data_IF_978317440343
#
_entry.id   IF_978317440343
#
_cell.length_a   1.000
_cell.length_b   1.000
_cell.length_c   1.000
_cell.angle_alpha   90.00
_cell.angle_beta   90.00
_cell.angle_gamma   90.00
#
_symmetry.space_group_name_H-M   'P 1'
#
loop_
_entity.id
_entity.type
_entity.pdbx_description
1 polymer ?
#
# COMPACT_ATOMS: atom_id res chain seq x y z
N UNK A 1 1.53 -2.53 19.60
CA UNK A 1 2.35 -3.84 19.01
C UNK A 1 2.72 -2.96 17.55
N UNK A 2 4.20 -2.88 17.21
CA UNK A 2 4.58 -1.97 15.71
C UNK A 2 4.64 -2.91 14.61
N UNK A 3 4.23 -2.78 13.68
CA UNK A 3 5.18 -3.11 12.36
C UNK A 3 5.85 -2.24 11.71
N UNK A 4 7.51 -2.74 11.81
CA UNK A 4 8.45 -2.28 11.56
C UNK A 4 8.77 -2.15 9.82
N UNK A 5 8.37 -1.22 8.96
CA UNK A 5 8.94 -1.57 7.59
C UNK A 5 10.39 -0.11 7.55
N UNK A 6 11.23 -1.29 7.23
CA UNK A 6 12.55 -0.92 6.40
C UNK A 6 12.85 0.31 5.67
N UNK A 7 13.34 1.67 6.11
CA UNK A 7 13.76 2.51 5.18
C UNK A 7 14.68 3.22 5.65
N UNK A 8 16.17 2.76 4.27
CA UNK A 8 17.40 3.42 4.22
C UNK A 8 17.59 2.95 3.37
N UNK A 9 19.04 2.84 2.69
CA UNK A 9 19.25 2.26 2.00
C UNK A 9 19.08 0.99 1.41
N UNK A 10 19.09 1.49 0.10
CA UNK A 10 18.42 0.38 -1.05
C UNK A 10 16.72 0.28 -0.87
N UNK A 11 16.02 0.81 -0.55
CA UNK A 11 14.66 0.96 -0.30
C UNK A 11 14.66 1.83 -1.32
N UNK A 12 12.93 1.26 -2.60
CA UNK A 12 12.48 2.15 -3.80
C UNK A 12 11.71 3.26 -2.90
N UNK A 13 11.48 4.34 -3.44
CA UNK A 13 10.49 5.81 -2.53
C UNK A 13 8.89 4.92 -2.76
N UNK A 14 8.99 4.64 -4.11
CA UNK A 14 7.95 4.61 -4.60
C UNK A 14 7.29 2.75 -3.61
N UNK A 15 8.07 2.27 -4.10
CA UNK A 15 7.73 0.65 -2.90
C UNK A 15 7.35 1.05 -1.75
N UNK A 16 7.98 1.89 -1.08
CA UNK A 16 7.84 2.46 0.20
C UNK A 16 6.58 3.05 0.87
N UNK A 17 6.00 4.11 0.01
CA UNK A 17 4.99 4.62 -0.44
C UNK A 17 4.03 3.88 -0.09
N UNK A 18 3.53 2.85 -1.45
CA UNK A 18 2.85 1.66 -1.43
C UNK A 18 2.35 0.99 -0.15
N UNK A 19 4.01 0.44 0.45
CA UNK A 19 3.69 -0.77 1.24
C UNK A 19 3.68 0.34 2.41
N UNK A 20 4.05 1.22 2.89
CA UNK A 20 3.06 2.51 3.58
C UNK A 20 1.92 2.36 4.26
N UNK A 21 1.58 2.70 2.78
CA UNK A 21 0.26 3.03 2.87
C UNK A 21 -0.99 1.74 3.00
N UNK A 22 -0.38 0.80 1.90
CA UNK A 22 -1.45 -0.21 2.59
C UNK A 22 -1.38 -0.91 3.78
N UNK A 23 -0.16 -1.39 4.25
CA UNK A 23 0.31 -1.70 6.12
C UNK A 23 -1.21 -0.58 6.64
N UNK A 24 -1.18 0.77 6.56
CA UNK A 24 -1.44 1.53 7.93
C UNK A 24 -3.13 1.28 7.29
N UNK A 25 -3.73 1.79 5.82
CA UNK A 25 -4.91 1.01 5.84
C UNK A 25 -5.47 -0.16 6.47
N UNK A 26 -4.63 -1.30 5.87
CA UNK A 26 -5.35 -2.70 6.77
C UNK A 26 -5.14 -2.87 8.22
N UNK A 27 -3.86 -2.31 8.92
CA UNK A 27 -3.53 -2.67 10.31
C UNK A 27 -3.74 -1.48 11.37
N UNK A 28 -4.00 -0.25 10.93
CA UNK A 28 -3.47 1.00 11.94
C UNK A 28 -5.00 1.09 13.45
N UNK A 29 -5.83 -0.16 13.19
CA UNK A 29 -6.58 -0.37 14.51
C UNK A 29 -6.51 -0.91 15.36
N UNK A 30 -4.77 -1.96 14.87
CA UNK A 30 -4.53 -2.63 16.13
C UNK A 30 -2.92 -2.63 16.45
N UNK A 31 -2.22 -2.05 15.12
CA UNK A 31 -1.06 -1.69 14.77
C UNK A 31 -1.02 -0.83 14.67
N UNK A 32 1.04 -0.15 15.45
CA UNK A 32 0.97 1.04 14.98
C UNK A 32 2.04 0.86 13.39
N UNK A 33 2.08 1.63 12.67
CA UNK A 33 3.05 1.42 11.43
C UNK A 33 3.93 2.35 10.89
N UNK A 34 4.98 2.37 11.25
CA UNK A 34 6.11 3.20 11.40
C UNK A 34 7.45 2.61 10.66
N UNK A 35 8.31 3.60 10.07
CA UNK A 35 9.27 3.57 9.15
C UNK A 35 10.80 2.63 10.72
N UNK A 36 11.53 2.25 10.49
CA UNK A 36 12.87 1.62 10.87
C UNK A 36 13.92 1.70 9.76
N UNK A 37 15.48 2.28 10.20
CA UNK A 37 16.42 2.38 9.56
C UNK A 37 17.56 1.21 10.35
N UNK A 38 18.50 1.06 8.66
CA UNK A 38 19.92 0.13 9.69
C UNK A 38 20.58 0.48 11.11
N UNK A 39 20.41 1.65 11.38
CA UNK A 39 21.02 2.37 12.48
C UNK A 39 20.30 1.41 13.86
N UNK A 40 18.69 2.33 13.61
CA UNK A 40 18.33 1.58 14.50
C UNK A 40 18.17 -0.47 14.48
N UNK A 41 17.78 -1.09 13.33
CA UNK A 41 17.38 -2.56 13.86
C UNK A 41 18.98 -2.93 14.34
N UNK A 42 20.77 -2.27 14.14
CA UNK A 42 21.42 -2.97 14.57
C UNK A 42 21.46 -2.45 15.44
N UNK A 43 21.35 -1.48 16.39
CA UNK A 43 21.60 -0.41 17.72
C UNK A 43 20.96 -0.68 18.55
N UNK A 44 19.09 -0.12 18.35
CA UNK A 44 18.11 -0.52 19.44
C UNK A 44 17.46 -1.66 19.98
N UNK A 45 16.93 -1.63 20.95
CA UNK A 45 15.80 -2.98 20.87
C UNK A 45 14.76 -2.78 20.13
N UNK A 46 14.40 -3.41 19.29
CA UNK A 46 13.21 -3.06 18.47
C UNK A 46 12.45 -4.66 18.82
N UNK A 47 12.85 -5.87 18.75
CA UNK A 47 12.54 -7.02 18.71
C UNK A 47 10.89 -7.17 19.48
N UNK A 48 11.29 -7.01 20.84
CA UNK A 48 9.94 -7.03 21.91
C UNK A 48 8.44 -7.00 21.56
N UNK A 49 8.16 -5.29 21.20
CA UNK A 49 7.43 -4.84 20.50
C UNK A 49 7.34 -4.72 18.90
N UNK A 50 8.02 -5.62 18.29
CA UNK A 50 7.78 -6.00 16.88
C UNK A 50 6.61 -7.01 16.45
N UNK A 51 5.70 -6.76 15.91
CA UNK A 51 4.65 -7.80 15.28
C UNK A 51 5.00 -8.32 14.27
N UNK A 52 5.84 -7.33 13.27
CA UNK A 52 6.18 -7.66 11.75
C UNK A 52 7.38 -6.86 11.59
N UNK A 53 8.39 -7.27 10.73
CA UNK A 53 9.26 -6.56 10.13
C UNK A 53 9.22 -6.99 8.57
N UNK A 54 8.89 -6.11 8.29
CA UNK A 54 8.42 -5.23 6.70
C UNK A 54 9.73 -5.13 5.77
N UNK A 55 10.13 -5.85 4.84
CA UNK A 55 11.62 -4.89 3.84
C UNK A 55 10.96 -4.81 2.55
N UNK A 56 10.69 -3.70 1.86
CA UNK A 56 9.69 -3.44 0.84
C UNK A 56 10.56 -3.84 -0.61
N UNK A 57 10.28 -3.25 -1.89
CA UNK A 57 11.21 -3.32 -2.47
C UNK A 57 12.17 -2.46 -2.62
N UNK A 58 13.41 -2.59 -3.73
CA UNK A 58 14.22 -1.82 -3.64
C UNK A 58 15.35 -2.33 -4.63
N UNK A 59 16.93 -2.46 -4.04
CA UNK A 59 18.06 -2.95 -4.37
C UNK A 59 18.71 -3.58 -3.61
N UNK A 60 18.55 -5.17 -3.09
CA UNK A 60 19.14 -5.87 -2.26
C UNK A 60 19.93 -6.30 -1.93
N UNK A 61 21.26 -5.90 -2.98
CA UNK A 61 22.65 -5.81 -2.62
C UNK A 61 22.82 -4.65 -1.46
N UNK A 62 22.32 -3.85 -1.07
CA UNK A 62 22.37 -2.68 -0.65
C UNK A 62 21.79 -2.85 1.09
N UNK A 63 20.63 -3.69 1.25
CA UNK A 63 19.93 -4.10 2.47
C UNK A 63 21.21 -5.48 3.22
N UNK A 64 21.83 -6.19 1.93
CA UNK A 64 22.78 -6.78 2.18
C UNK A 64 24.09 -5.96 2.39
N UNK A 65 24.72 -5.02 2.04
CA UNK A 65 25.55 -4.70 2.69
C UNK A 65 25.41 -3.65 4.12
N UNK A 66 24.27 -3.34 3.93
CA UNK A 66 23.97 -2.02 5.37
C UNK A 66 22.97 -3.01 6.87
N UNK A 67 22.68 -4.39 6.57
CA UNK A 67 22.32 -4.91 7.56
C UNK A 67 23.09 -5.96 8.23
N UNK A 68 23.92 -6.72 6.98
CA UNK A 68 25.01 -7.74 7.43
C UNK A 68 26.17 -6.78 8.20
N UNK A 69 26.40 -7.94 9.41
CA UNK A 69 25.72 -9.00 9.56
C UNK A 69 25.38 -8.76 11.26
N UNK A 70 25.39 -7.78 11.39
CA UNK A 70 24.40 -7.44 13.35
C UNK A 70 22.69 -7.58 13.00
N UNK A 71 22.25 -6.66 12.07
CA UNK A 71 21.12 -6.81 11.97
C UNK A 71 20.53 -7.98 11.33
N UNK A 72 21.26 -8.75 10.10
CA UNK A 72 20.76 -9.56 9.84
C UNK A 72 20.37 -11.03 11.18
N UNK A 73 21.93 -10.87 11.71
CA UNK A 73 21.59 -11.92 12.99
C UNK A 73 20.25 -11.62 13.91
N UNK A 74 20.23 -10.25 14.56
CA UNK A 74 19.29 -10.33 15.10
C UNK A 74 17.69 -10.36 14.77
N UNK A 75 17.53 -10.09 13.06
CA UNK A 75 16.44 -10.15 12.76
C UNK A 75 16.25 -12.18 12.14
N UNK A 76 17.33 -12.82 11.80
CA UNK A 76 16.84 -14.48 12.53
C UNK A 76 16.85 -14.76 13.89
N UNK A 77 17.50 -14.35 14.76
CA UNK A 77 17.05 -14.26 16.12
C UNK A 77 15.66 -14.15 16.56
N UNK A 78 14.86 -12.78 16.05
CA UNK A 78 13.41 -12.04 15.88
C UNK A 78 12.92 -13.36 15.57
N UNK A 79 12.71 -13.55 14.13
CA UNK A 79 12.24 -15.10 13.47
C UNK A 79 12.24 -15.97 13.98
N UNK A 80 13.36 -16.62 14.63
CA UNK A 80 13.35 -17.81 15.29
C UNK A 80 12.37 -17.99 16.65
N UNK A 81 12.18 -16.52 17.10
CA UNK A 81 11.86 -16.78 18.72
C UNK A 81 10.18 -16.07 18.25
N UNK A 82 9.67 -16.33 17.10
CA UNK A 82 8.14 -16.19 16.84
C UNK A 82 7.62 -14.75 16.22
N UNK A 83 8.72 -14.55 15.89
CA UNK A 83 8.81 -12.98 15.27
C UNK A 83 8.29 -13.39 13.62
N UNK A 84 7.53 -12.27 12.81
CA UNK A 84 7.20 -12.71 11.83
C UNK A 84 8.16 -11.35 10.49
N UNK A 85 8.02 -11.84 9.52
CA UNK A 85 8.98 -11.48 7.89
C UNK A 85 7.85 -11.24 7.28
N UNK A 86 8.21 -9.55 6.40
CA UNK A 86 7.34 -10.27 5.07
C UNK A 86 8.59 -9.35 3.77
N UNK A 87 8.82 -9.50 3.65
CA UNK A 87 9.70 -9.78 2.08
C UNK A 87 8.85 -9.14 0.94
N UNK A 88 9.20 -8.25 0.15
CA UNK A 88 8.45 -8.03 -0.95
C UNK A 88 9.69 -7.33 -2.12
N UNK A 89 9.35 -8.32 -3.44
CA UNK A 89 10.45 -8.06 -4.43
C UNK A 89 11.93 -8.34 -3.50
N UNK A 90 12.91 -7.03 -3.68
CA UNK A 90 14.01 -7.21 -3.26
C UNK A 90 13.73 -7.57 -1.73
N UNK A 91 12.82 -7.35 -0.90
CA UNK A 91 12.69 -7.91 -0.11
C UNK A 91 12.65 -9.66 0.71
N UNK A 92 11.79 -10.14 -0.64
CA UNK A 92 11.97 -12.00 -0.66
C UNK A 92 13.31 -12.64 -1.22
N UNK A 93 14.36 -11.52 -2.15
CA UNK A 93 15.37 -11.83 -2.52
C UNK A 93 16.27 -12.37 -1.52
N UNK A 94 16.43 -10.68 -0.66
CA UNK A 94 17.47 -11.04 0.74
C UNK A 94 17.02 -11.58 1.80
N UNK A 95 16.01 -12.65 1.49
CA UNK A 95 15.76 -13.43 2.73
C UNK A 95 15.58 -14.65 2.19
N UNK A 96 15.60 -15.15 1.03
CA UNK A 96 16.20 -15.74 0.08
C UNK A 96 17.91 -16.81 1.09
N UNK A 97 17.70 -17.97 0.37
CA UNK A 97 19.53 -18.31 0.38
C UNK A 97 20.14 -18.08 -0.63
N UNK A 98 19.62 -17.85 -1.78
CA UNK A 98 20.68 -17.58 -2.92
C UNK A 98 19.75 -16.47 -3.39
N UNK A 99 20.37 -15.03 -4.25
CA UNK A 99 20.05 -14.66 -5.36
C UNK A 99 20.50 -14.64 -6.75
N UNK A 100 19.41 -15.18 -7.85
CA UNK A 100 19.67 -15.00 -9.16
C UNK A 100 18.92 -13.92 -9.62
N UNK A 101 19.55 -12.55 -9.74
CA UNK A 101 18.95 -11.47 -10.23
C UNK A 101 19.68 -11.23 -11.71
N UNK A 102 19.37 -11.15 -13.20
CA UNK A 102 19.60 -10.73 -14.22
C UNK A 102 20.96 -11.52 -14.93
N UNK A 103 21.06 -12.86 -14.36
CA UNK A 103 22.22 -13.94 -14.56
C UNK A 103 23.05 -13.36 -16.01
N UNK A 104 24.02 -12.90 -16.15
CA UNK A 104 24.64 -12.91 -17.46
C UNK A 104 24.81 -11.75 -18.23
N UNK A 105 24.25 -10.84 -17.50
CA UNK A 105 24.00 -9.36 -17.93
C UNK A 105 24.94 -8.39 -17.41
N UNK A 106 24.61 -7.29 -17.27
CA UNK A 106 25.43 -5.76 -16.66
C UNK A 106 24.64 -5.69 -14.75
N UNK A 107 23.31 -6.03 -15.03
CA UNK A 107 23.33 -6.00 -13.49
C UNK A 107 22.72 -6.86 -13.18
N UNK A 108 23.77 -8.26 -13.28
CA UNK A 108 23.82 -9.40 -12.52
C UNK A 108 24.30 -9.64 -11.16
N UNK A 109 23.19 -10.13 -10.48
CA UNK A 109 23.33 -10.09 -9.28
C UNK A 109 23.31 -11.59 -8.35
N UNK A 110 24.61 -12.26 -8.29
CA UNK A 110 24.64 -13.57 -7.92
C UNK A 110 25.13 -14.24 -6.74
N UNK A 111 24.90 -14.71 -5.57
CA UNK A 111 25.64 -15.03 -4.40
C UNK A 111 24.32 -15.18 -2.93
N UNK A 112 25.13 -15.99 -2.15
CA UNK A 112 24.52 -16.14 -0.88
C UNK A 112 23.75 -14.79 -0.30
N UNK A 113 22.52 -15.37 0.60
CA UNK A 113 21.85 -13.99 1.22
C UNK A 113 21.78 -14.55 2.76
N UNK A 114 22.45 -13.79 3.71
CA UNK A 114 22.50 -14.31 5.02
C UNK A 114 21.01 -14.71 6.06
N UNK A 115 20.03 -14.40 5.42
CA UNK A 115 18.57 -14.69 6.59
C UNK A 115 17.88 -16.09 6.52
N UNK A 116 18.36 -16.55 4.95
CA UNK A 116 18.33 -17.79 4.90
C UNK A 116 16.70 -18.19 4.96
N UNK A 117 15.56 -17.55 5.00
CA UNK A 117 14.64 -18.14 5.46
C UNK A 117 13.89 -19.20 4.63
N UNK A 118 14.16 -18.86 2.99
CA UNK A 118 13.71 -19.86 1.92
C UNK A 118 15.36 -20.34 1.86
N UNK A 119 15.31 -21.64 1.67
CA UNK A 119 16.67 -22.77 1.76
C UNK A 119 16.20 -23.10 -0.08
N UNK A 120 16.52 -21.90 -1.18
CA UNK A 120 16.44 -21.88 -2.01
C UNK A 120 17.27 -20.84 -2.63
N UNK A 121 16.75 -20.74 -4.19
CA UNK A 121 17.22 -19.50 -4.87
C UNK A 121 15.45 -19.02 -5.09
N UNK A 122 15.96 -17.34 -4.80
CA UNK A 122 15.58 -16.32 -5.65
C UNK A 122 15.88 -16.35 -7.25
N UNK A 123 14.94 -16.54 -8.03
CA UNK A 123 15.29 -15.74 -9.59
C UNK A 123 14.27 -14.76 -10.22
N UNK A 124 15.51 -13.79 -10.91
CA UNK A 124 14.71 -13.36 -11.61
C UNK A 124 15.39 -12.09 -12.50
N UNK A 125 15.16 -10.94 -12.97
CA UNK A 125 13.78 -11.10 -13.48
C UNK A 125 12.85 -12.03 -14.26
N UNK A 126 11.39 -12.02 -14.48
CA UNK A 126 10.80 -12.61 -15.30
C UNK A 126 10.97 -11.98 -16.93
N UNK A 127 11.36 -10.73 -17.36
CA UNK A 127 10.68 -10.29 -18.39
C UNK A 127 12.25 -9.81 -19.09
N UNK A 128 12.20 -10.29 -20.47
CA UNK A 128 13.51 -9.80 -21.29
C UNK A 128 14.05 -7.81 -20.92
N UNK A 129 15.25 -7.68 -20.61
CA UNK A 129 15.62 -6.23 -21.33
C UNK A 129 15.37 -5.05 -19.75
N UNK A 130 15.08 -5.92 -18.35
CA UNK A 130 15.56 -5.10 -17.40
C UNK A 130 16.25 -4.34 -17.18
N UNK A 131 16.30 -3.13 -17.04
CA UNK A 131 17.32 -2.31 -16.54
C UNK A 131 16.94 -1.38 -15.16
N UNK A 132 17.90 -0.95 -14.17
CA UNK A 132 17.51 -0.03 -13.01
C UNK A 132 17.15 1.35 -13.71
N UNK A 133 16.06 2.08 -13.08
CA UNK A 133 15.52 3.41 -12.98
C UNK A 133 15.12 3.38 -14.82
N UNK A 134 15.10 2.58 -15.35
CA UNK A 134 13.99 2.88 -16.75
C UNK A 134 12.42 2.07 -16.32
N UNK A 135 11.69 2.65 -17.56
CA UNK A 135 10.49 1.82 -17.67
C UNK A 135 10.10 0.96 -17.93
N UNK A 136 11.57 0.42 -18.85
CA UNK A 136 11.90 -1.50 -19.53
C UNK A 136 11.74 -2.58 -18.60
N UNK A 137 11.47 -2.35 -17.44
CA UNK A 137 11.76 -3.05 -15.82
C UNK A 137 9.90 -3.90 -15.85
N UNK A 138 9.15 -2.85 -15.75
CA UNK A 138 7.87 -2.82 -15.66
C UNK A 138 6.98 -3.56 -16.26
N UNK A 139 6.04 -4.09 -15.76
CA UNK A 139 5.01 -5.06 -16.19
C UNK A 139 4.06 -5.54 -15.32
N UNK A 140 2.83 -6.24 -15.84
CA UNK A 140 1.50 -6.53 -15.28
C UNK A 140 1.60 -8.10 -14.75
N UNK A 141 1.63 -8.65 -13.87
CA UNK A 141 1.96 -10.30 -14.05
C UNK A 141 0.19 -10.41 -13.38
N UNK A 142 0.25 -11.74 -14.08
CA UNK A 142 -0.91 -12.24 -14.00
C UNK A 142 -0.63 -13.86 -12.49
N UNK A 143 -1.58 -13.14 -11.42
CA UNK A 143 -0.71 -14.37 -10.28
C UNK A 143 -1.79 -14.82 -9.83
N UNK A 144 -1.81 -16.05 -9.11
CA UNK A 144 -2.98 -17.33 -8.51
C UNK A 144 -3.09 -16.79 -7.03
N UNK A 145 -4.58 -17.04 -6.24
CA UNK A 145 -4.64 -16.37 -4.95
C UNK A 145 -5.27 -17.98 -4.38
N UNK A 146 -4.69 -18.02 -3.21
CA UNK A 146 -5.39 -19.33 -2.33
C UNK A 146 -6.83 -18.67 -2.41
N UNK A 147 -7.54 -17.81 -2.37
CA UNK A 147 -8.96 -17.45 -2.56
C UNK A 147 -9.74 -17.98 -3.70
N UNK A 148 -9.29 -18.90 -4.61
CA UNK A 148 -10.04 -19.33 -5.77
C UNK A 148 -9.87 -18.57 -6.74
N UNK A 149 -8.96 -17.48 -7.18
CA UNK A 149 -9.06 -16.27 -8.27
C UNK A 149 -7.67 -16.54 -8.27
N UNK A 150 -7.84 -15.28 -9.70
CA UNK A 150 -6.20 -14.82 -10.70
C UNK A 150 -6.87 -13.30 -10.26
N UNK A 151 -5.20 -12.18 -10.06
CA UNK A 151 -5.36 -11.04 -10.50
C UNK A 151 -4.03 -10.67 -10.79
N UNK A 152 -4.09 -9.14 -11.59
CA UNK A 152 -2.75 -8.87 -12.09
C UNK A 152 -2.04 -8.15 -10.84
N UNK A 153 -1.20 -8.30 -11.18
CA UNK A 153 -0.15 -6.68 -10.23
C UNK A 153 1.00 -6.11 -10.75
N UNK A 154 1.22 -5.25 -10.23
CA UNK A 154 2.23 -5.14 -10.34
C UNK A 154 3.72 -5.50 -10.32
N UNK A 155 4.80 -5.55 -11.26
CA UNK A 155 5.86 -6.26 -11.23
C UNK A 155 6.96 -4.98 -11.77
N UNK A 156 8.21 -5.51 -10.58
CA UNK A 156 9.26 -4.59 -11.92
C UNK A 156 10.81 -5.04 -10.95
N UNK A 157 10.97 -5.95 -11.59
CA UNK A 157 12.47 -6.73 -11.19
C UNK A 157 12.22 -8.06 -9.98
N UNK A 158 11.41 -7.96 -9.93
CA UNK A 158 11.01 -9.79 -8.77
C UNK A 158 11.28 -10.67 -9.30
N UNK A 159 11.53 -11.42 -8.31
CA UNK A 159 11.54 -12.99 -8.43
C UNK A 159 10.51 -14.01 -8.34
N UNK A 160 11.27 -15.15 -9.34
CA UNK A 160 10.39 -16.48 -8.52
C UNK A 160 10.97 -17.56 -7.88
N UNK A 161 10.88 -18.57 -6.56
CA UNK A 161 10.99 -19.02 -5.56
C UNK A 161 11.88 -20.55 -6.05
N UNK A 162 12.60 -20.90 -6.14
CA UNK A 162 13.23 -22.19 -6.46
C UNK A 162 13.65 -23.38 -5.35
N UNK A 163 13.34 -24.17 -4.84
CA UNK A 163 13.49 -24.89 -3.70
C UNK A 163 15.25 -25.48 -3.94
N UNK A 164 16.14 -25.83 -2.91
CA UNK A 164 17.30 -26.41 -2.99
C UNK A 164 16.63 -28.00 -3.28
N UNK A 165 16.99 -28.91 -3.87
CA UNK A 165 17.12 -30.38 -4.44
C UNK A 165 16.55 -31.33 -3.13
N UNK A 166 17.50 -30.81 -2.06
CA UNK A 166 17.36 -31.24 -0.79
C UNK A 166 16.92 -30.91 0.74
N UNK A 167 15.65 -29.85 0.09
CA UNK A 167 14.67 -28.74 0.98
C UNK A 167 14.16 -29.86 1.92
N UNK A 168 13.60 -29.43 3.32
CA UNK A 168 12.72 -30.04 3.51
C UNK A 168 11.12 -29.77 2.97
N UNK A 169 10.35 -29.88 2.30
CA UNK A 169 9.00 -29.59 1.52
C UNK A 169 8.07 -28.78 2.53
N UNK A 170 8.07 -29.58 3.80
CA UNK A 170 7.46 -28.93 4.92
C UNK A 170 8.14 -27.54 5.68
N UNK A 171 8.91 -26.87 4.88
CA UNK A 171 9.81 -26.12 5.44
C UNK A 171 9.14 -24.90 4.89
N UNK A 172 8.53 -24.20 3.93
CA UNK A 172 7.83 -23.59 3.18
C UNK A 172 6.68 -24.01 2.49
N UNK A 173 5.24 -23.11 2.28
CA UNK A 173 4.18 -23.32 1.59
C UNK A 173 4.51 -22.02 0.61
N UNK A 174 3.83 -23.15 -0.71
CA UNK A 174 3.49 -22.04 -1.71
C UNK A 174 2.31 -21.47 -1.86
N UNK A 175 2.00 -19.91 -1.76
CA UNK A 175 0.80 -19.30 -1.69
C UNK A 175 0.86 -18.43 -2.79
N UNK A 176 0.98 -18.39 -3.88
CA UNK A 176 0.90 -17.68 -4.86
C UNK A 176 1.89 -18.12 -5.62
N UNK A 177 1.36 -18.24 -7.42
CA UNK A 177 2.15 -18.76 -8.36
C UNK A 177 1.64 -18.13 -9.61
N UNK A 178 2.83 -17.33 -10.07
CA UNK A 178 3.01 -16.65 -11.62
C UNK A 178 2.14 -17.81 -12.34
N UNK A 179 1.46 -17.17 -13.83
CA UNK A 179 0.58 -18.32 -14.78
C UNK A 179 1.37 -17.73 -15.94
N UNK A 180 2.64 -18.21 -16.02
CA UNK A 180 3.71 -17.63 -16.89
C UNK A 180 3.22 -18.69 -18.10
N UNK A 181 2.58 -19.04 -18.44
CA UNK A 181 1.35 -19.72 -19.78
C UNK A 181 0.54 -18.53 -20.29
N UNK A 182 0.17 -18.04 -19.56
CA UNK A 182 -0.93 -16.87 -20.20
C UNK A 182 -0.40 -15.68 -20.00
N UNK A 183 1.10 -15.36 -19.97
CA UNK A 183 1.84 -14.14 -19.84
C UNK A 183 2.53 -13.92 -21.06
N UNK A 184 2.72 -12.43 -21.43
CA UNK A 184 3.39 -11.95 -22.54
C UNK A 184 4.50 -10.82 -21.98
N UNK A 185 5.62 -10.93 -22.81
CA UNK A 185 7.01 -10.28 -22.63
C UNK A 185 7.63 -10.72 -21.16
N UNK A 186 7.64 -12.29 -20.78
CA UNK A 186 8.77 -12.62 -20.35
C UNK A 186 9.87 -13.58 -21.11
N UNK A 187 10.48 -13.95 -19.98
CA UNK A 187 12.08 -14.51 -20.61
C UNK A 187 11.51 -15.83 -21.48
N UNK A 188 12.13 -16.04 -22.68
CA UNK A 188 11.92 -17.00 -23.50
C UNK A 188 12.00 -18.60 -23.08
N UNK A 189 13.09 -18.74 -21.77
CA UNK A 189 13.94 -19.88 -21.61
C UNK A 189 12.55 -20.02 -20.45
N UNK A 190 11.73 -19.32 -19.94
CA UNK A 190 10.61 -19.14 -18.82
C UNK A 190 9.53 -20.26 -19.21
N UNK A 191 9.28 -20.14 -20.65
CA UNK A 191 8.39 -20.53 -21.82
C UNK A 191 7.78 -22.39 -21.21
N UNK A 192 8.87 -22.76 -21.03
CA UNK A 192 8.51 -24.16 -20.76
C UNK A 192 7.91 -24.65 -19.46
N UNK A 193 7.66 -23.54 -18.76
CA UNK A 193 6.76 -23.42 -17.15
C UNK A 193 5.30 -23.17 -18.30
N UNK A 194 4.45 -23.76 -16.91
CA UNK A 194 3.02 -23.51 -17.10
C UNK A 194 2.94 -22.22 -15.82
N UNK A 195 3.20 -22.33 -14.85
CA UNK A 195 3.48 -22.03 -13.53
C UNK A 195 5.02 -21.49 -12.85
N UNK A 196 5.37 -20.57 -11.86
CA UNK A 196 6.10 -20.48 -11.20
C UNK A 196 5.94 -20.17 -9.86
N UNK A 197 6.83 -20.33 -8.52
CA UNK A 197 6.00 -19.98 -7.32
C UNK A 197 6.18 -18.81 -7.24
N UNK A 198 5.27 -17.87 -6.60
CA UNK A 198 5.53 -15.93 -6.66
C UNK A 198 5.26 -15.61 -5.58
N UNK A 199 4.33 -16.36 -4.76
CA UNK A 199 4.65 -15.94 -3.29
C UNK A 199 5.05 -17.42 -2.43
N UNK A 200 5.86 -16.99 -1.56
CA UNK A 200 6.18 -18.32 -0.60
C UNK A 200 6.18 -18.08 1.08
N UNK A 201 5.66 -19.10 1.94
CA UNK A 201 5.52 -18.59 3.42
C UNK A 201 6.39 -19.90 4.01
N UNK A 202 7.64 -19.02 4.56
CA UNK A 202 8.55 -20.20 5.16
C UNK A 202 8.46 -20.32 6.53
N UNK A 203 8.62 -21.68 7.38
CA UNK A 203 9.01 -22.04 8.65
C UNK A 203 9.96 -21.62 8.67
N UNK A 204 10.42 -20.96 10.12
CA UNK A 204 12.15 -20.73 10.61
C UNK A 204 11.95 -20.64 12.23
N UNK A 205 12.16 -21.12 13.09
CA UNK A 205 11.95 -21.64 14.49
C UNK A 205 10.82 -21.31 14.67
N UNK A 206 10.18 -20.51 15.76
CA UNK A 206 8.82 -20.39 16.24
C UNK A 206 8.01 -19.72 15.05
N UNK A 207 8.57 -18.80 14.38
CA UNK A 207 8.35 -17.53 13.40
C UNK A 207 8.18 -18.34 12.17
N UNK A 208 8.23 -17.18 11.18
CA UNK A 208 7.47 -17.34 9.33
C UNK A 208 7.94 -16.21 9.16
N UNK A 209 8.43 -16.34 7.47
CA UNK A 209 8.34 -14.99 6.98
C UNK A 209 8.03 -15.55 5.61
N UNK A 210 7.24 -14.25 5.19
CA UNK A 210 6.40 -14.30 4.16
C UNK A 210 6.95 -13.40 2.89
N UNK A 211 7.75 -14.37 1.75
CA UNK A 211 8.55 -13.68 0.48
C UNK A 211 7.25 -13.53 -0.60
N UNK A 212 7.11 -12.38 -1.10
CA UNK A 212 6.47 -11.96 -2.03
C UNK A 212 7.39 -11.98 -3.53
N UNK A 213 7.60 -11.83 -4.95
CA UNK A 213 8.10 -12.01 -5.80
C UNK A 213 7.86 -10.63 -6.34
N UNK A 214 6.66 -10.30 -6.44
CA UNK A 214 5.88 -9.27 -6.79
C UNK A 214 5.67 -8.17 -6.38
N UNK A 215 4.71 -7.26 -6.61
CA UNK A 215 4.32 -6.32 -5.90
C UNK A 215 2.68 -6.14 -5.20
N UNK A 216 1.81 -6.79 -4.24
CA UNK A 216 0.84 -7.17 -4.07
C UNK A 216 0.12 -5.74 -3.12
N UNK A 217 1.12 -4.74 -2.87
CA UNK A 217 0.78 -3.67 -1.97
C UNK A 217 0.38 -2.10 -3.04
N UNK A 218 0.63 -2.47 -4.21
CA UNK A 218 1.02 -1.18 -5.12
C UNK A 218 -0.74 -1.17 -5.33
N UNK A 219 -1.34 -0.27 -4.45
CA UNK A 219 -2.83 0.22 -4.87
C UNK A 219 -3.02 1.01 -5.64
N UNK A 220 -3.65 1.04 -6.92
CA UNK A 220 -4.09 2.54 -8.13
C UNK A 220 -4.69 3.29 -7.64
N UNK A 221 -4.84 3.12 -6.12
CA UNK A 221 -5.69 4.89 -5.38
C UNK A 221 -4.36 5.83 -5.53
N UNK A 222 -3.32 5.35 -5.10
CA UNK A 222 -1.82 6.25 -4.78
C UNK A 222 -1.35 6.35 -6.33
N UNK A 223 -0.91 7.93 -6.38
CA UNK A 223 -0.56 8.14 -7.40
C UNK A 223 0.82 7.77 -8.04
N UNK A 224 0.95 6.99 -9.37
CA UNK A 224 1.82 6.20 -9.50
C UNK A 224 3.38 7.14 -10.43
N UNK A 225 4.21 7.06 -9.91
CA UNK A 225 5.32 8.43 -10.57
C UNK A 225 5.71 7.78 -12.26
N UNK A 226 5.57 7.23 -12.21
CA UNK A 226 5.46 5.72 -13.75
C UNK A 226 4.25 6.59 -14.67
N UNK A 227 4.21 7.49 -15.06
CA UNK A 227 2.72 7.84 -15.62
C UNK A 227 2.65 7.04 -17.25
N UNK A 228 3.89 6.33 -17.71
CA UNK A 228 3.70 5.67 -18.74
C UNK A 228 3.31 4.04 -18.72
N UNK A 229 3.38 3.64 -17.48
CA UNK A 229 2.42 2.33 -16.68
C UNK A 229 1.36 2.36 -17.11
N UNK A 230 0.74 0.99 -18.41
CA UNK A 230 -0.25 0.48 -18.32
C UNK A 230 -1.08 -0.08 -16.71
N UNK A 231 -1.59 0.27 -15.97
CA UNK A 231 -2.26 -0.07 -14.88
C UNK A 231 -3.77 -1.05 -15.14
N UNK A 232 -4.25 -0.68 -16.17
CA UNK A 232 -5.70 -1.28 -16.85
C UNK A 232 -5.93 -2.07 -15.44
N UNK A 233 -5.16 -3.41 -15.76
CA UNK A 233 -5.90 -4.65 -15.13
C UNK A 233 -5.61 -4.82 -14.13
N UNK A 234 -4.73 -4.43 -13.11
CA UNK A 234 -4.70 -4.42 -12.06
C UNK A 234 -5.52 -3.23 -11.49
N UNK A 235 -6.10 -2.24 -11.72
CA UNK A 235 -7.39 -1.55 -11.20
C UNK A 235 -8.52 -2.43 -11.77
N UNK A 236 -9.17 -3.15 -12.72
CA UNK A 236 -9.88 -4.14 -12.67
C UNK A 236 -9.58 -5.51 -11.99
N UNK A 237 -8.89 -5.61 -11.81
CA UNK A 237 -8.46 -6.95 -10.59
C UNK A 237 -8.17 -6.40 -8.86
N UNK A 238 -8.55 -5.00 -8.69
CA UNK A 238 -7.79 -4.80 -7.65
C UNK A 238 -8.52 -5.13 -6.71
N UNK A 239 -9.91 -5.59 -6.38
CA UNK A 239 -10.46 -6.18 -5.31
C UNK A 239 -9.88 -7.87 -5.13
N UNK A 240 -9.11 -7.91 -6.06
CA UNK A 240 -8.87 -9.30 -5.69
C UNK A 240 -8.07 -9.58 -5.46
N UNK A 241 -6.79 -8.07 -5.60
CA UNK A 241 -5.33 -7.78 -4.99
C UNK A 241 -5.18 -7.37 -3.81
N UNK A 242 -6.87 -6.63 -3.33
CA UNK A 242 -6.69 -6.33 -1.88
C UNK A 242 -7.14 -7.54 -0.73
N UNK A 243 -7.94 -8.39 -1.37
CA UNK A 243 -8.49 -9.46 -0.59
C UNK A 243 -7.15 -10.42 -0.78
N UNK A 244 -6.25 -10.70 -1.61
CA UNK A 244 -5.11 -11.14 -1.57
C UNK A 244 -3.95 -10.53 -0.13
N UNK A 245 -3.86 -9.30 -0.59
CA UNK A 245 -2.93 -8.45 0.54
C UNK A 245 -3.65 -8.67 1.59
N UNK A 246 -5.02 -8.63 2.19
CA UNK A 246 -5.45 -8.88 3.56
C UNK A 246 -5.35 -10.55 3.59
N UNK A 247 -5.39 -11.70 3.34
CA UNK A 247 -4.98 -13.03 3.55
C UNK A 247 -3.00 -13.16 3.32
N UNK A 248 -2.36 -12.23 3.29
CA UNK A 248 -1.01 -11.84 3.27
C UNK A 248 -0.88 -12.00 5.05
N UNK A 249 -1.46 -10.48 5.27
CA UNK A 249 -1.61 -10.26 6.58
C UNK A 249 -2.05 -11.70 7.47
N UNK A 250 -2.90 -12.11 7.31
CA UNK A 250 -3.73 -12.81 8.14
C UNK A 250 -2.53 -14.37 8.30
N UNK A 251 -2.12 -14.64 7.20
CA UNK A 251 -0.98 -15.85 7.33
C UNK A 251 0.16 -15.21 7.84
N UNK A 252 0.47 -14.23 8.10
CA UNK A 252 1.73 -13.50 9.20
C UNK A 252 1.14 -13.50 10.56
N UNK A 253 -0.06 -14.12 10.54
CA UNK A 253 -0.73 -13.70 12.86
C UNK A 253 -1.12 -12.21 12.05
N UNK A 254 -0.84 -11.34 11.51
CA UNK A 254 -1.42 -9.64 11.77
C UNK A 254 -3.19 -9.62 11.55
N UNK A 255 -4.01 -9.47 12.34
CA UNK A 255 -4.91 -9.39 12.52
C UNK A 255 -5.25 -8.07 11.65
N UNK A 256 -5.93 -8.09 10.31
CA UNK A 256 -6.52 -7.16 9.73
C UNK A 256 -7.40 -6.32 9.80
N UNK A 257 -7.80 -5.16 8.96
CA UNK A 257 -9.57 -4.89 9.42
C UNK A 257 -10.11 -5.03 8.62
N UNK A 258 -11.61 -5.93 8.78
CA UNK A 258 -12.22 -6.63 7.87
C UNK A 258 -12.30 -5.38 6.75
N UNK A 259 -12.78 -6.06 5.93
CA UNK A 259 -13.19 -5.28 4.17
C UNK A 259 -14.43 -4.25 4.84
N UNK A 260 -14.99 -4.96 5.08
CA UNK A 260 -16.57 -3.81 5.39
C UNK A 260 -15.73 -2.93 6.06
N UNK A 261 -15.04 -2.86 7.55
CA UNK A 261 -14.98 -1.64 7.91
C UNK A 261 -14.11 -0.44 7.32
N UNK A 262 -13.45 -1.07 6.13
CA UNK A 262 -12.54 -0.54 5.11
C UNK A 262 -13.24 0.27 4.72
N UNK A 263 -13.82 1.55 4.56
CA UNK A 263 -14.78 2.73 4.21
C UNK A 263 -13.69 2.94 3.16
N UNK A 264 -13.44 2.70 1.71
CA UNK A 264 -12.78 3.08 0.70
C UNK A 264 -13.61 4.43 0.52
N UNK A 265 -12.70 5.59 1.08
CA UNK A 265 -12.81 6.96 1.00
C UNK A 265 -13.05 7.52 -0.70
N UNK A 266 -14.01 7.19 -1.21
CA UNK A 266 -13.03 7.45 -3.16
C UNK A 266 -12.55 8.66 -2.89
N UNK A 267 -11.90 8.85 -3.89
CA UNK A 267 -10.95 10.01 -4.56
C UNK A 267 -11.47 11.44 -4.62
N UNK A 268 -12.62 11.05 -4.64
CA UNK A 268 -14.32 12.14 -5.17
C UNK A 268 -15.32 12.01 -4.14
N UNK A 269 -15.37 11.90 -3.24
CA UNK A 269 -16.31 11.71 -2.17
C UNK A 269 -16.62 12.70 -1.91
N UNK A 270 -18.36 12.93 -2.54
CA UNK A 270 -18.80 14.46 -2.65
C UNK A 270 -19.24 14.49 -1.26
N UNK A 271 -18.77 15.24 -0.57
CA UNK A 271 -19.14 16.07 0.59
C UNK A 271 -21.05 16.92 0.51
N UNK A 272 -22.47 16.18 0.76
CA UNK A 272 -23.18 16.63 0.33
C UNK A 272 -23.43 18.07 1.90
N UNK A 273 -23.52 19.40 0.84
CA UNK A 273 -24.09 20.64 1.87
C UNK A 273 -25.56 20.80 1.90
N UNK A 274 -26.12 20.27 2.99
CA UNK A 274 -27.28 20.86 2.66
C UNK A 274 -27.88 22.24 3.66
N UNK A 275 -28.01 23.20 2.71
CA UNK A 275 -28.96 24.32 3.43
C UNK A 275 -30.41 24.37 3.33
N UNK A 276 -30.77 24.13 4.39
CA UNK A 276 -32.38 24.15 4.39
C UNK A 276 -32.94 25.41 4.97
N UNK A 277 -33.54 25.90 3.91
CA UNK A 277 -34.03 27.10 4.04
C UNK A 277 -34.77 27.38 5.88
N UNK A 278 -34.67 28.68 6.20
CA UNK A 278 -35.34 28.69 7.72
C UNK A 278 -36.84 28.12 7.82
N UNK A 279 -37.55 26.96 8.31
CA UNK A 279 -38.38 26.76 8.86
C UNK A 279 -38.63 26.55 9.87
N UNK A 280 -40.08 27.59 10.21
CA UNK A 280 -40.39 27.50 11.94
C UNK A 280 -40.86 25.91 12.15
N UNK A 281 -40.99 25.92 13.11
CA UNK A 281 -41.04 24.90 14.13
C UNK A 281 -42.51 23.94 13.60
N UNK A 282 -43.74 24.58 13.21
CA UNK A 282 -44.46 23.97 12.47
C UNK A 282 -44.35 23.39 11.30
N UNK A 283 -43.39 24.10 10.32
CA UNK A 283 -42.79 23.77 9.26
C UNK A 283 -42.56 22.89 9.17
N UNK A 284 -41.38 22.55 9.95
CA UNK A 284 -40.63 21.23 9.98
C UNK A 284 -41.32 19.71 10.92
N UNK A 285 -42.45 19.99 10.96
CA UNK A 285 -43.17 19.34 11.65
C UNK A 285 -44.29 18.32 10.30
N UNK A 286 -44.06 19.49 9.21
CA UNK A 286 -45.05 18.84 8.16
C UNK A 286 -44.12 18.53 6.70
N UNK A 287 -42.78 18.29 7.11
CA UNK A 287 -41.80 18.04 5.82
C UNK A 287 -42.22 16.49 5.42
N UNK A 288 -42.48 16.06 4.15
CA UNK A 288 -42.30 14.36 4.08
C UNK A 288 -40.95 14.05 4.31
N UNK A 289 -40.55 12.65 5.15
CA UNK A 289 -39.45 12.37 5.43
C UNK A 289 -38.55 12.10 4.66
N UNK A 290 -38.23 12.30 3.36
CA UNK A 290 -37.41 12.08 2.37
C UNK A 290 -37.47 12.92 1.36
N UNK A 291 -36.17 13.26 1.04
CA UNK A 291 -35.79 14.49 -0.03
C UNK A 291 -34.98 13.21 -1.00
N UNK A 292 -35.55 13.10 -1.99
CA UNK A 292 -34.41 12.31 -2.76
C UNK A 292 -33.55 13.33 -3.90
N UNK A 293 -32.61 12.25 -4.02
CA UNK A 293 -31.26 12.67 -5.02
C UNK A 293 -31.28 13.23 -6.39
N UNK A 294 -31.31 14.58 -7.17
CA UNK A 294 -30.82 15.00 -8.19
C UNK A 294 -30.66 16.20 -8.28
N UNK A 295 -29.43 16.18 -8.39
CA UNK A 295 -28.15 17.03 -9.43
C UNK A 295 -26.92 17.98 -8.59
N UNK A 296 -26.15 17.35 -8.98
CA UNK A 296 -24.90 17.40 -8.97
C UNK A 296 -24.20 18.41 -9.61
N UNK A 297 -23.17 19.40 -9.34
CA UNK A 297 -22.06 19.75 -9.65
C UNK A 297 -20.49 19.77 -8.64
N UNK A 298 -19.67 19.33 -9.02
CA UNK A 298 -18.19 19.49 -8.41
C UNK A 298 -17.50 21.13 -9.01
N UNK A 299 -16.58 21.43 -8.16
CA UNK A 299 -15.46 22.27 -7.94
C UNK A 299 -14.21 21.89 -7.28
N UNK A 300 -12.96 22.50 -7.61
CA UNK A 300 -11.63 21.81 -7.70
C UNK A 300 -11.28 23.63 -8.03
N UNK A 301 -10.91 24.09 -6.91
CA UNK A 301 -10.06 25.62 -6.54
C UNK A 301 -11.08 27.01 -6.47
N UNK A 302 -10.68 27.99 -5.56
CA UNK A 302 -11.74 29.07 -5.72
C UNK A 302 -12.30 29.45 -7.36
N UNK A 303 -13.58 28.58 -7.58
CA UNK A 303 -13.88 29.20 -8.56
C UNK A 303 -15.37 29.33 -8.60
N UNK A 304 -16.01 30.35 -9.01
CA UNK A 304 -17.95 30.29 -8.55
C UNK A 304 -18.62 29.25 -8.98
N UNK A 305 -19.24 28.72 -8.03
CA UNK A 305 -20.05 27.57 -8.44
C UNK A 305 -21.33 28.57 -8.28
N UNK A 306 -21.51 28.15 -9.58
CA UNK A 306 -23.28 28.46 -10.23
C UNK A 306 -24.78 27.90 -9.36
N UNK A 307 -25.19 28.84 -8.83
CA UNK A 307 -26.59 28.93 -8.15
C UNK A 307 -27.23 28.02 -7.41
N UNK A 308 -27.31 28.49 -6.10
CA UNK A 308 -28.45 28.39 -5.45
C UNK A 308 -29.29 29.89 -5.09
N UNK A 309 -30.37 30.07 -5.55
CA UNK A 309 -31.07 31.37 -5.26
C UNK A 309 -30.31 32.72 -5.05
N UNK A 310 -29.32 32.80 -6.37
CA UNK A 310 -28.58 33.97 -6.67
C UNK A 310 -27.54 34.47 -5.55
N UNK A 311 -26.81 33.30 -4.66
CA UNK A 311 -26.26 33.85 -3.62
C UNK A 311 -24.77 33.42 -4.15
N UNK A 312 -23.90 33.97 -4.30
CA UNK A 312 -22.16 33.78 -4.29
C UNK A 312 -21.69 33.10 -3.66
N UNK A 313 -21.51 31.73 -3.03
CA UNK A 313 -20.98 31.14 -1.77
C UNK A 313 -19.49 30.75 -2.09
N UNK A 314 -18.55 30.69 -1.20
CA UNK A 314 -17.14 30.71 -1.33
C UNK A 314 -16.47 29.76 0.02
N UNK A 315 -15.26 28.92 -0.22
CA UNK A 315 -14.97 28.29 0.91
C UNK A 315 -13.33 28.98 1.14
N UNK A 316 -12.84 29.46 2.03
CA UNK A 316 -11.51 30.10 2.30
C UNK A 316 -10.86 29.10 3.21
N UNK A 317 -9.59 28.38 2.71
CA UNK A 317 -8.78 27.37 3.15
C UNK A 317 -8.38 28.11 4.78
N UNK A 318 -8.53 27.03 5.97
CA UNK A 318 -9.00 25.38 5.51
C UNK A 318 -10.48 25.05 5.81
N UNK A 319 -11.15 26.05 6.03
CA UNK A 319 -12.47 25.51 6.51
C UNK A 319 -13.64 26.92 7.20
N UNK A 320 -13.32 27.98 6.52
CA UNK A 320 -14.17 29.55 6.64
C UNK A 320 -15.12 29.29 4.94
N UNK A 321 -16.36 29.11 5.54
CA UNK A 321 -17.43 29.47 4.39
C UNK A 321 -17.97 31.08 4.40
N UNK A 322 -18.09 31.75 3.45
CA UNK A 322 -18.73 32.98 3.04
C UNK A 322 -19.51 32.71 1.73
N UNK A 323 -20.00 34.02 2.08
CA UNK A 323 -21.12 34.29 1.47
C UNK A 323 -20.66 35.69 0.13
N UNK A 324 -21.16 35.66 -0.52
CA UNK A 324 -20.68 37.38 -1.09
C UNK A 324 -22.19 38.66 -1.29
N UNK A 325 -22.65 39.31 -0.88
CA UNK A 325 -23.64 39.87 -0.72
C UNK A 325 -22.95 41.56 -0.90
N UNK A 326 -23.89 42.29 -2.43
CA UNK A 326 -23.78 43.08 -2.27
C UNK A 326 -22.34 43.32 -2.31
N UNK A 327 -21.33 42.51 -3.27
CA UNK A 327 -19.47 42.92 -3.26
C UNK A 327 -19.23 42.48 -1.96
N UNK A 328 -19.05 42.36 -1.14
CA UNK A 328 -18.59 42.09 0.25
C UNK A 328 -19.03 40.43 0.63
N UNK A 329 -17.64 39.66 0.72
CA UNK A 329 -17.49 38.66 1.20
C UNK A 329 -17.90 37.95 2.83
N UNK A 330 -19.05 38.02 3.58
CA UNK A 330 -19.56 37.78 4.87
C UNK A 330 -19.09 36.07 4.92
N UNK A 331 -18.43 36.03 6.48
CA UNK A 331 -18.44 34.77 6.42
C UNK A 331 -19.87 33.81 7.44
N UNK A 332 -20.16 33.23 6.59
CA UNK A 332 -21.71 32.39 7.07
C UNK A 332 -21.58 30.99 7.69
N UNK A 333 -19.96 30.42 7.52
CA UNK A 333 -20.30 29.49 8.72
C UNK A 333 -18.66 29.10 8.57
N UNK A 334 -18.42 27.86 9.04
CA UNK A 334 -17.24 26.94 9.46
C UNK A 334 -17.46 25.56 9.20
N UNK A 335 -16.30 24.34 8.34
CA UNK A 335 -16.45 23.45 8.74
C UNK A 335 -15.30 23.07 10.05
N UNK A 336 -15.67 22.00 10.75
CA UNK A 336 -15.03 21.75 11.81
C UNK A 336 -13.70 21.05 10.94
N UNK A 337 -12.20 21.58 10.67
CA UNK A 337 -11.49 20.88 10.39
C UNK A 337 -10.21 20.87 11.40
N UNK A 338 -10.22 20.05 11.81
CA UNK A 338 -9.19 19.46 12.86
C UNK A 338 -7.67 19.19 11.85
N UNK A 339 -6.47 19.95 11.81
CA UNK A 339 -5.89 20.02 11.09
C UNK A 339 -4.45 19.14 12.24
N UNK A 340 -4.03 18.18 12.47
CA UNK A 340 -2.75 17.82 13.20
C UNK A 340 -1.79 17.90 12.30
N UNK A 341 -0.12 18.24 12.44
CA UNK A 341 0.80 17.92 11.82
C UNK A 341 1.68 17.49 12.70
N UNK A 342 2.17 16.44 12.66
CA UNK A 342 3.09 15.05 13.03
C UNK A 342 4.35 15.36 12.17
N UNK A 343 5.21 15.54 12.45
CA UNK A 343 6.55 15.99 12.01
C UNK A 343 6.11 16.41 9.95
N UNK A 344 6.54 15.43 8.95
CA UNK A 344 6.28 15.99 7.81
C UNK A 344 4.32 16.05 7.40
N UNK A 345 3.89 15.12 7.79
CA UNK A 345 2.61 14.78 7.81
C UNK A 345 1.20 15.47 8.48
N UNK A 346 0.91 16.14 7.26
CA UNK A 346 -0.56 16.55 7.72
C UNK A 346 -1.60 15.69 7.85
N UNK A 347 -2.50 15.97 8.61
CA UNK A 347 -3.51 15.17 9.00
C UNK A 347 -4.78 15.81 9.03
N UNK A 348 -5.90 15.99 8.05
CA UNK A 348 -7.25 16.69 8.13
C UNK A 348 -8.29 15.87 8.40
N UNK A 349 -8.66 16.17 9.23
CA UNK A 349 -9.80 15.29 9.67
C UNK A 349 -11.45 16.74 9.74
N UNK A 350 -11.73 16.13 8.92
CA UNK A 350 -13.22 17.21 8.33
C UNK A 350 -14.56 16.80 9.38
N UNK A 351 -15.25 17.37 9.90
CA UNK A 351 -16.40 17.21 10.50
C UNK A 351 -17.22 17.52 10.38
N UNK A 352 -18.77 17.61 10.60
CA UNK A 352 -20.03 18.05 10.13
C UNK A 352 -19.74 19.98 10.30
N UNK A 353 -20.59 19.91 9.45
CA UNK A 353 -21.11 21.36 9.12
C UNK A 353 -21.60 21.99 10.88
N UNK A 354 -20.75 23.70 11.27
CA UNK A 354 -21.45 24.35 12.36
C UNK A 354 -21.94 25.74 11.71
N UNK A 355 -23.08 26.02 11.68
CA UNK A 355 -23.45 27.53 11.62
C UNK A 355 -23.08 28.14 12.91
N UNK A 356 -22.37 29.39 12.62
CA UNK A 356 -22.30 30.44 13.71
C UNK A 356 -23.32 31.43 13.39
N UNK A 357 -24.33 31.93 13.60
CA UNK A 357 -25.24 33.15 13.13
C UNK A 357 -25.03 33.87 13.68
N UNK A 358 -23.74 34.28 14.38
CA UNK A 358 -23.74 35.94 15.07
C UNK A 358 -23.60 36.95 13.80
N UNK A 359 -24.30 37.90 13.91
CA UNK A 359 -24.15 39.33 13.09
C UNK A 359 -24.36 39.24 11.69
N UNK A 360 -25.69 39.79 11.27
CA UNK A 360 -26.04 40.77 10.33
C UNK A 360 -26.76 40.19 9.17
N UNK A 361 -27.23 38.98 9.22
CA UNK A 361 -28.43 38.82 7.64
C UNK A 361 -29.52 39.01 8.00
N UNK A 362 -30.22 39.58 8.12
CA UNK A 362 -31.66 39.83 7.80
C UNK A 362 -32.03 39.69 6.26
#
# INVERSE_FOLDING_TARGET
MNVLVYDDLGVSTNSLKHTLYSLKLYLNKKYDVHTVNAKQLCNEPWQDNCACLVIPGGEDKFYQSKLHPVATEKIRNYIFQGGKYFGICAGGYFASGQIEFERDTSNSVIGERNLKFFKGKAIGCLNEGFEYKKESGMMQVLVSSPLGHHFYAYYNGGCYFSPWQDVDVDSFEIISEYQINLMSGIKSELNKFKTLPAAICCKYGMGRALLVGFHPEYDPEIEWEDNLFDNTKIVKTRKESNEFFIFLLDKLNLSANLATEITYLQKNMTIYVYVMKKYSREEIKALPAQVDSSDVIFVKDMKKTTDFDGLAVFIKWPNDIYAKKDGKLLKIGGIIVNSTFDGDLFTLVVGNLIFNLSQGLD
#
